data_IF_575178688281
#
_entry.id   IF_575178688281
#
_cell.length_a   1.000
_cell.length_b   1.000
_cell.length_c   1.000
_cell.angle_alpha   90.00
_cell.angle_beta   90.00
_cell.angle_gamma   90.00
#
_symmetry.space_group_name_H-M   'P 1'
#
loop_
_entity.id
_entity.type
_entity.pdbx_description
1 polymer ?
#
# COMPACT_ATOMS: atom_id res chain seq x y z
N UNK A 1 15.18 4.78 27.44
CA UNK A 1 13.79 4.05 27.65
C UNK A 1 12.98 3.85 26.50
N UNK A 2 12.89 3.27 25.39
CA UNK A 2 12.00 3.05 24.58
C UNK A 2 10.19 2.94 25.30
N UNK A 3 10.20 3.89 24.57
CA UNK A 3 8.09 3.71 24.75
C UNK A 3 7.91 2.77 24.13
N UNK A 4 7.25 1.60 24.88
CA UNK A 4 6.44 0.52 24.80
C UNK A 4 5.56 1.04 23.79
N UNK A 5 4.59 0.27 22.86
CA UNK A 5 3.70 0.36 21.64
C UNK A 5 2.38 0.20 22.64
N UNK A 6 1.01 0.67 22.57
CA UNK A 6 -0.33 0.67 22.86
C UNK A 6 -1.07 0.11 21.86
N UNK A 7 -2.19 -0.42 21.80
CA UNK A 7 -2.77 -0.86 20.87
C UNK A 7 -3.22 0.06 19.84
N UNK A 8 -3.59 1.31 20.36
CA UNK A 8 -3.73 2.84 19.22
C UNK A 8 -2.72 3.30 18.62
N UNK A 9 -1.65 2.65 19.17
CA UNK A 9 -0.29 3.33 18.26
C UNK A 9 -0.03 2.26 17.03
N UNK A 10 -0.52 1.13 17.96
CA UNK A 10 -0.25 -0.05 16.69
C UNK A 10 -1.32 -0.36 15.66
N UNK A 11 -2.29 0.28 16.25
CA UNK A 11 -3.77 0.31 14.80
C UNK A 11 -3.16 1.83 14.00
N UNK A 12 -2.67 2.42 14.14
CA UNK A 12 -2.86 3.22 13.30
C UNK A 12 -1.45 3.34 12.68
N UNK A 13 -0.50 2.74 13.35
CA UNK A 13 0.69 2.33 12.61
C UNK A 13 0.14 0.79 11.18
N UNK A 14 -0.02 -0.28 11.83
CA UNK A 14 -1.39 -0.57 10.79
C UNK A 14 -2.06 -0.16 9.88
N UNK A 15 -3.01 0.70 9.73
CA UNK A 15 -3.07 0.97 9.16
C UNK A 15 -2.93 2.00 7.61
N UNK A 16 -2.14 2.68 8.85
CA UNK A 16 -1.03 3.70 8.00
C UNK A 16 -0.19 2.74 6.68
N UNK A 17 -0.03 1.36 6.73
CA UNK A 17 0.84 0.47 6.37
C UNK A 17 -0.11 0.70 4.88
N UNK A 18 -1.42 0.78 4.94
CA UNK A 18 -2.19 0.38 3.44
C UNK A 18 -2.28 1.86 3.17
N UNK A 19 -2.76 3.02 3.71
CA UNK A 19 -3.37 4.47 3.75
C UNK A 19 -2.57 4.87 3.02
N UNK A 20 -2.02 4.28 1.88
CA UNK A 20 -1.22 5.22 0.94
C UNK A 20 -2.29 5.86 -0.32
N UNK A 21 -1.69 6.65 -0.94
CA UNK A 21 -1.30 7.32 -1.89
C UNK A 21 -2.33 6.61 -3.07
N UNK A 22 -2.35 5.70 -3.15
CA UNK A 22 -3.35 4.37 -4.60
C UNK A 22 -4.48 4.00 -3.37
N UNK A 23 -4.53 4.15 -2.35
CA UNK A 23 -5.93 4.07 -1.40
C UNK A 23 -6.85 5.14 -1.29
N UNK A 24 -6.20 6.10 -0.99
CA UNK A 24 -7.08 7.03 -1.07
C UNK A 24 -7.21 7.90 -1.85
N UNK A 25 -6.83 7.72 -3.41
CA UNK A 25 -7.18 8.08 -4.69
C UNK A 25 -8.04 7.54 -4.93
N UNK A 26 -8.70 6.42 -4.76
CA UNK A 26 -10.20 5.75 -4.98
C UNK A 26 -9.90 4.68 -6.00
N UNK A 27 -8.28 4.71 -6.73
CA UNK A 27 -8.42 3.87 -8.09
C UNK A 27 -8.35 2.54 -7.75
N UNK A 28 -7.15 2.14 -7.08
CA UNK A 28 -6.80 0.91 -6.11
C UNK A 28 -8.56 0.20 -5.91
N UNK A 29 -9.08 0.67 -4.67
CA UNK A 29 -10.50 0.18 -4.17
C UNK A 29 -11.56 0.11 -4.99
N UNK A 30 -11.25 1.49 -6.14
CA UNK A 30 -12.65 0.74 -7.16
C UNK A 30 -12.11 -0.42 -7.70
N UNK A 31 -11.16 -0.27 -8.49
CA UNK A 31 -10.55 -2.00 -9.40
C UNK A 31 -10.83 -2.93 -8.60
N UNK A 32 -10.92 -2.97 -7.43
CA UNK A 32 -10.95 -4.40 -6.68
C UNK A 32 -12.14 -4.72 -5.65
N UNK A 33 -12.44 -4.21 -5.47
CA UNK A 33 -13.98 -4.01 -4.83
C UNK A 33 -15.14 -3.24 -5.62
N UNK A 34 -14.89 -1.85 -5.94
CA UNK A 34 -15.91 -0.73 -6.27
C UNK A 34 -16.72 -1.69 -7.35
N UNK A 35 -15.52 -1.97 -8.40
CA UNK A 35 -16.37 -2.95 -9.68
C UNK A 35 -17.00 -3.93 -9.66
N UNK A 36 -16.66 -4.56 -8.81
CA UNK A 36 -17.62 -5.97 -8.40
C UNK A 36 -19.37 -5.66 -7.79
N UNK A 37 -19.44 -3.77 -7.57
CA UNK A 37 -20.51 -3.92 -6.94
C UNK A 37 -21.01 -3.78 -5.92
N UNK A 38 -22.02 -4.44 -4.97
CA UNK A 38 -22.56 -5.05 -3.54
C UNK A 38 -21.74 -6.07 -3.46
N UNK A 39 -21.37 -7.00 -4.45
CA UNK A 39 -20.19 -8.27 -4.10
C UNK A 39 -18.74 -7.62 -3.56
N UNK A 40 -18.67 -6.39 -4.01
CA UNK A 40 -17.05 -5.88 -3.47
C UNK A 40 -17.06 -5.81 -2.59
N UNK A 41 -18.21 -5.10 -1.49
CA UNK A 41 -18.30 -4.57 -0.57
C UNK A 41 -18.41 -5.74 0.35
N UNK A 42 -18.78 -6.84 0.11
CA UNK A 42 -18.30 -8.44 0.76
C UNK A 42 -16.82 -8.95 0.63
N UNK A 43 -16.00 -8.63 -0.46
CA UNK A 43 -14.95 -8.43 -0.71
C UNK A 43 -13.88 -7.68 -0.18
N UNK A 44 -14.26 -6.34 0.02
CA UNK A 44 -13.70 -5.74 1.34
C UNK A 44 -13.58 -6.01 2.60
N UNK A 45 -14.69 -6.60 3.18
CA UNK A 45 -14.86 -6.83 4.32
C UNK A 45 -13.97 -8.28 4.45
N UNK A 46 -13.90 -9.22 3.70
CA UNK A 46 -13.02 -10.35 3.63
C UNK A 46 -11.62 -10.21 3.73
N UNK A 47 -11.32 -8.98 2.51
CA UNK A 47 -9.89 -8.30 2.31
C UNK A 47 -9.28 -8.28 3.62
N UNK A 48 -9.83 -7.14 4.00
CA UNK A 48 -9.41 -6.59 5.60
C UNK A 48 -9.76 -7.44 7.01
N UNK A 49 -10.33 -8.47 6.85
CA UNK A 49 -10.22 -9.74 7.92
C UNK A 49 -9.08 -10.65 7.43
N UNK A 50 -8.64 -10.86 5.93
CA UNK A 50 -7.68 -11.58 6.04
C UNK A 50 -6.36 -10.58 6.17
N UNK A 51 -6.22 -9.38 5.96
CA UNK A 51 -4.96 -8.30 6.36
C UNK A 51 -5.14 -8.79 8.01
N UNK A 52 -6.10 -8.52 8.83
CA UNK A 52 -5.77 -8.74 10.22
C UNK A 52 -5.46 -9.88 10.62
N UNK A 53 -6.08 -11.23 10.07
CA UNK A 53 -5.31 -12.39 10.46
C UNK A 53 -4.17 -12.72 10.53
N UNK A 54 -3.73 -12.30 9.01
CA UNK A 54 -2.29 -12.08 8.72
C UNK A 54 -1.45 -11.20 9.26
N UNK A 55 -1.77 -10.27 9.62
CA UNK A 55 -1.28 -9.18 10.75
C UNK A 55 -1.14 -9.82 12.27
N UNK A 56 -2.02 -10.25 12.68
CA UNK A 56 -1.61 -10.73 13.97
C UNK A 56 -0.98 -11.82 14.14
N UNK A 57 -1.05 -12.73 12.85
CA UNK A 57 -0.58 -14.27 12.97
C UNK A 57 1.06 -13.50 12.75
N UNK A 58 1.79 -12.74 11.53
CA UNK A 58 2.91 -12.18 11.81
C UNK A 58 3.32 -11.59 13.14
N UNK A 59 2.76 -10.61 14.39
CA UNK A 59 2.85 -10.34 15.08
C UNK A 59 2.81 -11.43 16.54
N UNK A 60 2.38 -12.51 16.43
CA UNK A 60 2.75 -13.66 17.05
C UNK A 60 3.77 -14.75 16.61
N UNK A 61 4.21 -14.76 15.56
CA UNK A 61 5.11 -15.58 15.25
C UNK A 61 6.20 -14.90 15.14
N UNK A 62 6.80 -13.41 14.66
CA UNK A 62 7.99 -12.72 15.14
C UNK A 62 8.05 -12.69 16.46
N UNK A 63 6.98 -12.27 18.06
CA UNK A 63 7.22 -12.59 19.37
C UNK A 63 7.42 -13.92 19.89
N UNK A 64 7.30 -15.06 18.98
CA UNK A 64 7.58 -16.14 19.43
C UNK A 64 9.29 -16.72 18.89
N UNK A 65 9.38 -16.39 17.92
CA UNK A 65 10.67 -16.74 17.20
C UNK A 65 11.87 -15.34 16.97
N UNK A 66 11.18 -14.59 17.94
CA UNK A 66 12.56 -13.10 18.06
C UNK A 66 12.64 -13.02 16.46
N UNK A 67 12.45 -13.36 15.71
CA UNK A 67 12.45 -12.90 13.94
C UNK A 67 12.18 -11.64 13.37
N UNK A 68 12.70 -10.62 13.18
CA UNK A 68 12.13 -9.53 12.93
C UNK A 68 12.71 -9.61 11.25
N UNK A 69 13.87 -10.24 10.73
CA UNK A 69 13.46 -9.77 9.25
C UNK A 69 13.13 -10.37 8.54
N UNK A 70 11.92 -9.89 7.25
CA UNK A 70 10.93 -10.20 6.60
C UNK A 70 11.03 -11.46 6.08
N UNK A 71 12.07 -11.90 5.43
CA UNK A 71 12.52 -13.11 4.54
C UNK A 71 12.76 -14.02 5.41
N UNK A 72 13.02 -14.09 6.78
CA UNK A 72 13.37 -14.91 7.80
C UNK A 72 12.13 -15.37 8.59
N UNK A 73 10.52 -14.39 8.09
CA UNK A 73 9.44 -14.97 8.91
C UNK A 73 8.90 -15.53 7.96
N UNK A 74 8.69 -15.37 6.46
CA UNK A 74 8.01 -15.79 5.56
C UNK A 74 8.72 -17.26 5.24
N UNK A 75 10.20 -16.77 5.49
CA UNK A 75 11.03 -18.63 4.41
C UNK A 75 11.88 -19.21 5.53
N UNK A 76 11.83 -20.23 6.33
CA UNK A 76 12.64 -21.29 7.20
C UNK A 76 13.52 -20.90 6.93
N UNK A 77 14.33 -21.03 7.91
CA UNK A 77 16.34 -21.04 8.18
C UNK A 77 16.87 -21.92 6.67
N UNK A 78 16.32 -23.27 6.93
CA UNK A 78 16.53 -24.18 5.80
C UNK A 78 16.46 -24.07 4.06
N UNK A 79 16.05 -23.00 4.08
CA UNK A 79 15.79 -22.80 2.41
C UNK A 79 16.20 -21.82 1.87
N UNK A 80 17.56 -21.16 1.73
CA UNK A 80 18.42 -20.04 1.46
C UNK A 80 18.14 -19.40 0.04
N UNK A 81 18.05 -20.31 -0.53
CA UNK A 81 17.46 -20.15 -2.36
C UNK A 81 15.98 -19.13 -2.25
N UNK A 82 15.38 -19.74 -1.32
CA UNK A 82 14.11 -19.24 -1.44
C UNK A 82 13.70 -17.73 -0.65
N UNK A 83 14.60 -17.62 0.40
CA UNK A 83 14.68 -16.49 1.12
C UNK A 83 14.86 -15.42 0.21
N UNK A 84 16.07 -15.59 -0.75
CA UNK A 84 16.82 -14.53 -2.31
C UNK A 84 15.56 -14.74 -2.93
N UNK A 85 14.79 -15.51 -3.36
CA UNK A 85 13.95 -15.22 -3.94
C UNK A 85 12.58 -14.19 -3.59
N UNK A 86 12.72 -14.44 -2.26
CA UNK A 86 11.45 -13.10 -1.28
C UNK A 86 11.85 -11.97 -1.55
N UNK A 87 13.50 -12.48 -0.94
CA UNK A 87 13.68 -10.82 -1.22
C UNK A 87 14.21 -9.93 -2.64
N UNK A 88 14.16 -10.31 -3.62
CA UNK A 88 14.07 -9.96 -5.19
C UNK A 88 12.37 -10.09 -4.97
N UNK A 89 11.50 -10.26 -5.26
CA UNK A 89 10.02 -9.76 -5.49
C UNK A 89 9.94 -8.68 -4.79
N UNK A 90 10.14 -8.74 -3.47
CA UNK A 90 10.30 -7.79 -2.69
C UNK A 90 10.67 -6.35 -3.18
N UNK A 91 12.06 -6.65 -3.42
CA UNK A 91 12.43 -5.14 -3.64
C UNK A 91 11.83 -4.41 -5.37
N UNK A 92 11.78 -5.97 -6.31
CA UNK A 92 10.57 -5.40 -7.88
C UNK A 92 9.34 -5.21 -7.53
N UNK A 93 8.93 -5.63 -6.40
CA UNK A 93 7.58 -5.27 -5.37
C UNK A 93 7.60 -3.59 -5.09
N UNK A 94 8.74 -3.15 -4.89
CA UNK A 94 9.20 -1.72 -4.25
C UNK A 94 9.25 -1.18 -6.01
N UNK A 95 9.95 -1.57 -6.25
CA UNK A 95 10.45 -0.75 -7.62
C UNK A 95 9.08 -0.62 -8.26
N UNK A 96 8.23 -1.59 -8.39
CA UNK A 96 6.64 -1.62 -9.21
C UNK A 96 6.14 -0.56 -8.32
N UNK A 97 6.29 -0.06 -7.26
CA UNK A 97 5.63 0.88 -6.67
C UNK A 97 5.35 2.29 -7.18
N UNK A 98 7.66 1.93 -7.16
CA UNK A 98 8.08 3.91 -7.39
C UNK A 98 7.26 3.82 -9.04
N UNK A 99 7.33 3.22 -9.77
CA UNK A 99 6.88 3.17 -10.85
C UNK A 99 5.12 3.74 -10.78
N UNK A 100 4.57 3.34 -10.21
CA UNK A 100 2.82 3.63 -9.65
C UNK A 100 2.71 4.71 -9.14
N UNK A 101 3.70 5.17 -8.37
CA UNK A 101 3.09 6.82 -7.86
C UNK A 101 4.22 7.79 -8.88
N UNK A 102 4.74 7.45 -9.45
CA UNK A 102 5.53 8.17 -10.24
C UNK A 102 4.38 8.96 -11.65
N UNK A 103 3.42 7.29 -11.95
CA UNK A 103 2.71 7.59 -12.80
C UNK A 103 1.89 8.50 -12.60
N UNK A 104 1.10 8.04 -11.26
CA UNK A 104 -0.02 8.83 -10.29
C UNK A 104 0.55 10.46 -9.90
N UNK A 105 1.62 10.94 -9.50
CA UNK A 105 2.07 12.23 -10.22
C UNK A 105 1.91 12.62 -11.74
N UNK A 106 2.17 12.11 -12.10
CA UNK A 106 1.98 12.45 -13.62
C UNK A 106 0.59 12.87 -13.85
N UNK A 107 -0.31 11.98 -13.89
CA UNK A 107 -1.78 12.22 -13.59
C UNK A 107 -2.01 13.16 -12.77
N UNK A 108 -1.76 13.71 -11.72
CA UNK A 108 -2.30 14.35 -10.77
C UNK A 108 -1.74 15.85 -11.26
N UNK A 109 -0.58 15.91 -12.18
CA UNK A 109 -0.24 17.36 -12.78
C UNK A 109 -1.02 17.22 -13.81
N UNK A 110 -1.54 16.40 -14.53
CA UNK A 110 -2.14 16.35 -15.81
C UNK A 110 -3.70 16.88 -15.23
N UNK A 111 -4.39 16.54 -14.48
CA UNK A 111 -5.67 16.32 -13.84
C UNK A 111 -6.09 18.12 -13.68
N UNK A 112 -4.72 18.88 -12.68
CA UNK A 112 -4.30 19.66 -11.87
C UNK A 112 -4.16 21.25 -12.91
N UNK A 113 -3.38 20.92 -13.22
CA UNK A 113 -2.64 21.74 -14.12
C UNK A 113 -2.71 21.74 -16.04
N UNK A 114 -3.24 20.36 -16.80
CA UNK A 114 -2.99 20.45 -17.97
C UNK A 114 -1.52 19.59 -18.21
N UNK A 115 -1.24 19.29 -17.84
CA UNK A 115 0.17 19.10 -18.13
C UNK A 115 0.26 17.44 -18.84
N UNK A 116 1.02 17.06 -20.18
CA UNK A 116 1.44 16.06 -20.42
C UNK A 116 1.77 15.39 -19.22
N UNK A 117 1.19 13.86 -18.94
CA UNK A 117 1.38 12.80 -18.05
C UNK A 117 2.74 12.50 -18.07
N UNK A 118 3.43 12.38 -18.89
CA UNK A 118 4.76 12.23 -19.63
C UNK A 118 5.68 13.28 -18.57
N UNK A 119 5.52 14.25 -18.87
CA UNK A 119 6.12 15.45 -18.23
C UNK A 119 6.09 15.61 -16.68
N UNK A 120 5.26 15.35 -16.24
CA UNK A 120 4.94 15.50 -14.86
C UNK A 120 5.27 13.95 -13.78
N UNK A 121 5.49 12.72 -14.99
CA UNK A 121 6.14 11.66 -14.10
C UNK A 121 7.77 12.17 -14.54
N UNK A 122 8.17 12.65 -15.34
CA UNK A 122 9.63 13.43 -15.90
C UNK A 122 10.33 13.75 -14.39
N UNK A 123 9.08 15.29 -14.14
CA UNK A 123 9.92 15.63 -13.27
C UNK A 123 9.63 15.49 -12.07
N UNK A 124 8.80 14.65 -11.64
CA UNK A 124 9.04 13.77 -10.13
C UNK A 124 9.93 12.64 -9.87
N UNK A 125 10.04 11.83 -11.17
CA UNK A 125 10.84 11.43 -11.28
C UNK A 125 12.39 11.45 -10.92
N UNK A 126 13.37 13.04 -11.43
CA UNK A 126 13.98 13.25 -10.76
C UNK A 126 14.30 13.85 -9.70
N UNK A 127 13.23 14.50 -9.19
CA UNK A 127 12.66 14.87 -7.78
C UNK A 127 13.07 13.73 -6.68
N UNK A 128 12.37 12.57 -7.06
CA UNK A 128 12.83 11.33 -6.15
C UNK A 128 14.55 10.85 -6.38
N UNK A 129 14.86 10.63 -7.66
CA UNK A 129 16.12 10.49 -7.35
C UNK A 129 16.97 11.34 -6.48
N UNK A 130 16.82 13.04 -6.92
CA UNK A 130 17.25 14.10 -5.77
C UNK A 130 17.04 13.84 -4.43
N UNK A 131 15.90 13.43 -4.16
CA UNK A 131 15.49 12.69 -2.49
C UNK A 131 15.89 11.89 -1.66
N UNK A 132 16.13 10.42 -2.87
CA UNK A 132 16.71 9.32 -2.66
C UNK A 132 18.34 9.77 -2.64
N UNK A 133 18.94 10.55 -3.24
CA UNK A 133 20.43 11.08 -3.23
C UNK A 133 21.22 11.77 -1.70
N UNK A 134 20.40 12.90 -1.53
CA UNK A 134 20.22 13.60 -0.14
C UNK A 134 20.14 12.82 0.84
N UNK A 135 19.50 11.52 0.77
CA UNK A 135 18.66 10.72 2.25
C UNK A 135 17.37 11.27 2.28
N UNK A 136 17.24 9.95 2.88
CA UNK A 136 15.10 10.40 3.25
C UNK A 136 15.03 11.28 4.70
N UNK A 137 16.36 11.57 5.64
CA UNK A 137 15.88 11.84 6.76
C UNK A 137 14.84 12.90 7.22
N UNK A 138 14.69 13.44 6.21
CA UNK A 138 12.93 14.41 6.12
C UNK A 138 11.97 13.92 6.21
N UNK A 139 11.61 12.74 5.46
CA UNK A 139 10.84 11.96 4.73
C UNK A 139 9.95 11.67 6.04
N UNK A 140 9.99 10.99 6.40
CA UNK A 140 9.61 10.13 7.42
C UNK A 140 8.76 11.28 8.48
N UNK A 141 8.94 12.54 8.42
CA UNK A 141 7.99 13.19 9.52
C UNK A 141 7.36 14.24 8.30
N UNK A 142 7.27 13.88 7.08
CA UNK A 142 6.41 14.42 6.32
C UNK A 142 4.97 13.25 6.24
N UNK A 143 5.93 11.88 6.05
CA UNK A 143 5.01 11.17 5.96
C UNK A 143 3.75 10.79 7.21
N UNK A 144 4.29 11.13 8.25
CA UNK A 144 4.25 10.95 9.44
C UNK A 144 2.65 12.32 9.76
N UNK A 145 2.68 13.64 9.13
CA UNK A 145 1.69 14.16 9.05
C UNK A 145 1.00 14.26 7.36
N UNK A 146 1.73 13.71 7.03
CA UNK A 146 0.73 14.08 5.44
C UNK A 146 -0.49 13.09 5.25
N UNK A 147 -0.13 11.43 5.78
CA UNK A 147 -1.21 10.60 6.10
C UNK A 147 -2.29 10.76 7.02
N UNK A 148 -2.40 11.02 7.73
CA UNK A 148 -3.29 11.53 8.41
C UNK A 148 -4.21 12.44 8.06
N UNK A 149 -3.81 13.22 7.85
CA UNK A 149 -4.17 14.51 7.17
C UNK A 149 -4.99 14.32 5.73
N UNK A 150 -4.35 13.53 5.04
CA UNK A 150 -5.35 13.06 3.65
C UNK A 150 -6.36 11.46 4.03
N UNK A 151 -6.69 11.17 5.06
CA UNK A 151 -7.51 10.42 5.74
C UNK A 151 -8.30 11.18 5.91
N UNK A 152 -8.13 12.10 6.67
CA UNK A 152 -9.20 13.16 7.29
C UNK A 152 -9.63 13.76 6.31
N UNK A 153 -8.74 14.45 5.20
CA UNK A 153 -9.56 15.15 3.95
C UNK A 153 -10.37 14.60 2.78
N UNK A 154 -9.91 13.18 2.48
CA UNK A 154 -10.84 12.15 2.07
C UNK A 154 -12.04 11.98 2.83
N UNK A 155 -12.41 11.55 4.27
CA UNK A 155 -13.65 11.67 4.88
C UNK A 155 -14.27 12.86 4.76
N UNK A 156 -13.73 13.82 4.97
CA UNK A 156 -14.17 15.27 4.28
C UNK A 156 -14.84 14.86 3.15
N UNK A 157 -14.42 14.87 2.32
CA UNK A 157 -14.96 15.16 0.86
C UNK A 157 -16.02 14.06 0.69
N UNK A 158 -15.66 12.51 1.34
CA UNK A 158 -16.79 11.48 1.70
C UNK A 158 -18.25 12.17 2.02
N UNK A 159 -17.85 12.50 3.20
CA UNK A 159 -18.82 13.29 4.15
C UNK A 159 -19.65 14.08 2.94
N UNK A 160 -19.28 14.86 2.92
CA UNK A 160 -19.44 16.16 2.34
C UNK A 160 -20.48 15.70 0.56
N UNK A 161 -20.28 14.48 -0.01
CA UNK A 161 -20.69 14.24 -1.01
C UNK A 161 -21.88 13.41 -0.94
N UNK A 162 -22.02 12.42 0.33
CA UNK A 162 -22.98 11.29 0.32
C UNK A 162 -23.86 12.63 0.98
N UNK A 163 -23.78 13.10 1.94
CA UNK A 163 -24.78 14.53 2.69
C UNK A 163 -25.70 15.32 1.17
N UNK A 164 -25.07 15.19 0.10
CA UNK A 164 -25.46 16.28 -1.10
C UNK A 164 -25.99 15.24 -2.10
N UNK A 165 -25.82 14.23 -2.36
CA UNK A 165 -26.19 13.29 -2.71
C UNK A 165 -27.14 12.17 -2.60
N UNK A 166 -27.35 11.73 -1.21
CA UNK A 166 -27.62 10.66 -0.76
C UNK A 166 -26.95 9.41 -1.51
N UNK A 167 -27.27 8.28 -0.38
CA UNK A 167 -26.41 6.78 -0.89
C UNK A 167 -27.79 6.01 -1.17
N UNK A 168 -27.93 5.54 -2.27
CA UNK A 168 -28.66 4.89 -2.60
C UNK A 168 -28.11 3.46 -3.30
N UNK A 169 -28.96 2.24 -3.17
CA UNK A 169 -28.65 0.44 -3.24
C UNK A 169 -28.13 0.70 -4.70
N UNK A 170 -28.69 1.29 -5.63
CA UNK A 170 -28.87 1.29 -7.20
C UNK A 170 -27.23 1.88 -7.40
N UNK A 171 -26.51 2.96 -6.50
CA UNK A 171 -25.33 3.59 -6.76
C UNK A 171 -24.48 2.13 -6.87
N UNK A 172 -24.60 1.18 -6.33
CA UNK A 172 -23.49 0.00 -6.16
C UNK A 172 -23.62 -1.28 -7.44
N UNK A 173 -24.03 -0.63 -8.68
CA UNK A 173 -24.31 -1.24 -9.71
C UNK A 173 -22.40 -2.35 -10.22
N UNK A 174 -21.76 -1.54 -9.65
CA UNK A 174 -20.59 -2.24 -10.23
C UNK A 174 -19.87 -1.51 -11.74
N UNK A 175 -18.91 -2.32 -11.96
CA UNK A 175 -18.62 -1.74 -13.13
C UNK A 175 -17.99 -2.88 -14.09
N UNK A 176 -16.71 -2.37 -14.50
CA UNK A 176 -15.30 -3.26 -15.90
C UNK A 176 -14.82 -3.81 -14.67
N UNK A 177 -15.11 -5.01 -14.81
CA UNK A 177 -13.97 -6.07 -13.40
C UNK A 177 -12.71 -5.77 -14.16
N UNK A 178 -11.44 -5.78 -13.23
CA UNK A 178 -10.41 -6.49 -13.96
C UNK A 178 -10.55 -7.96 -14.39
N UNK A 179 -9.92 -8.54 -15.69
CA UNK A 179 -9.54 -9.84 -16.23
C UNK A 179 -8.53 -10.88 -15.15
N UNK A 180 -7.46 -10.26 -14.59
CA UNK A 180 -6.96 -10.90 -13.56
C UNK A 180 -7.63 -11.27 -12.00
N UNK A 181 -8.52 -10.91 -12.15
CA UNK A 181 -9.02 -10.82 -10.31
C UNK A 181 -9.86 -12.01 -10.56
N UNK A 182 -10.90 -11.90 -11.60
CA UNK A 182 -11.56 -13.32 -11.93
C UNK A 182 -13.32 -13.09 -11.34
N UNK A 183 -12.84 -12.84 -10.01
CA UNK A 183 -14.60 -12.82 -9.01
C UNK A 183 -14.01 -11.87 -7.55
N UNK A 184 -14.90 -11.60 -7.11
CA UNK A 184 -15.69 -10.33 -5.44
C UNK A 184 -14.08 -11.42 -4.72
N UNK A 185 -14.08 -12.76 -4.41
CA UNK A 185 -13.60 -13.30 -3.40
C UNK A 185 -11.79 -13.39 -3.99
N UNK A 186 -11.81 -13.53 -5.58
CA UNK A 186 -10.37 -13.78 -6.06
C UNK A 186 -9.42 -12.46 -5.65
N UNK A 187 -10.39 -11.10 -5.96
CA UNK A 187 -9.91 -9.98 -5.51
C UNK A 187 -9.40 -9.45 -4.36
N UNK A 188 -10.65 -9.84 -3.72
CA UNK A 188 -10.32 -9.66 -1.88
C UNK A 188 -9.14 -10.83 -1.10
N UNK A 189 -8.85 -11.99 -1.68
CA UNK A 189 -7.40 -12.72 -1.13
C UNK A 189 -6.38 -11.73 -1.67
N UNK A 190 -6.56 -11.84 -3.28
CA UNK A 190 -5.58 -10.80 -3.93
C UNK A 190 -4.90 -9.72 -3.07
N UNK A 191 -6.15 -8.81 -2.92
CA UNK A 191 -5.61 -7.96 -2.11
C UNK A 191 -4.83 -7.78 -0.80
N UNK A 192 -5.37 -8.41 -0.16
CA UNK A 192 -4.79 -9.20 0.72
C UNK A 192 -3.13 -9.50 0.90
N UNK A 193 -3.09 -10.53 -0.05
CA UNK A 193 -1.94 -11.31 -0.12
C UNK A 193 -0.96 -10.22 -1.05
N UNK A 194 -0.98 -9.26 -1.74
CA UNK A 194 0.19 -8.04 -2.03
C UNK A 194 0.06 -7.41 -1.15
N UNK A 195 -0.73 -6.70 -0.53
CA UNK A 195 -0.42 -5.60 0.65
C UNK A 195 -0.02 -6.65 2.11
N UNK A 196 0.54 -7.94 2.03
CA UNK A 196 1.15 -8.65 2.73
C UNK A 196 2.44 -8.53 3.06
N UNK A 197 3.26 -8.21 1.83
CA UNK A 197 4.59 -7.74 1.91
C UNK A 197 5.25 -6.78 2.75
N UNK A 198 3.97 -5.31 1.85
CA UNK A 198 3.91 -4.02 3.15
C UNK A 198 3.93 -4.32 4.89
N UNK A 199 3.02 -5.22 5.08
CA UNK A 199 2.53 -5.90 6.49
C UNK A 199 3.57 -6.35 7.14
N UNK A 200 4.60 -7.15 6.16
CA UNK A 200 5.77 -8.14 6.96
C UNK A 200 7.08 -6.92 7.48
N UNK A 201 7.16 -6.47 6.53
CA UNK A 201 8.32 -5.37 6.56
C UNK A 201 8.28 -4.34 8.07
N UNK A 202 6.89 -4.22 8.10
CA UNK A 202 6.38 -2.81 9.18
C UNK A 202 6.05 -3.42 10.35
N UNK A 203 5.85 -4.68 10.47
CA UNK A 203 4.96 -5.42 11.60
C UNK A 203 6.09 -6.00 12.06
N UNK A 204 6.96 -6.76 11.83
CA UNK A 204 7.70 -7.58 12.21
C UNK A 204 8.67 -6.74 13.43
N UNK A 205 9.36 -5.65 13.30
CA UNK A 205 10.32 -4.97 14.29
C UNK A 205 9.66 -4.10 14.93
N UNK A 206 8.29 -4.11 15.37
CA UNK A 206 7.41 -3.53 16.03
C UNK A 206 7.17 -4.90 17.23
N UNK A 207 7.18 -5.61 17.05
CA UNK A 207 7.08 -7.19 18.17
C UNK A 207 7.51 -6.44 19.73
N UNK A 208 9.05 -6.53 19.57
CA UNK A 208 9.66 -6.35 20.47
C UNK A 208 9.29 -4.98 21.55
N UNK A 209 8.80 -4.52 20.81
CA UNK A 209 8.07 -3.25 21.31
C UNK A 209 6.61 -3.05 21.71
N UNK A 210 5.85 -4.35 21.64
CA UNK A 210 4.57 -4.40 22.15
C UNK A 210 4.85 -3.94 23.51
N UNK A 211 3.59 -3.33 24.49
CA UNK A 211 3.39 -3.56 25.75
C UNK A 211 2.65 -5.16 26.21
N UNK A 212 2.01 -5.55 25.17
CA UNK A 212 1.28 -7.04 25.77
C UNK A 212 0.86 -7.50 24.60
N UNK A 213 0.95 -8.98 24.80
CA UNK A 213 0.34 -9.96 23.65
C UNK A 213 -0.78 -9.79 23.26
N UNK A 214 -2.13 -9.09 24.34
CA UNK A 214 -3.12 -8.54 23.94
C UNK A 214 -3.22 -7.17 22.94
N UNK A 215 -1.99 -6.24 22.86
CA UNK A 215 -1.79 -5.35 22.29
C UNK A 215 -1.52 -5.54 20.34
N UNK A 216 -1.46 -6.83 20.15
CA UNK A 216 -1.32 -6.95 18.85
C UNK A 216 -2.65 -7.44 18.14
N UNK A 217 -3.32 -8.09 19.31
CA UNK A 217 -4.85 -8.17 18.62
C UNK A 217 -5.65 -7.41 18.60
N UNK A 218 -5.97 -6.17 19.59
CA UNK A 218 -6.57 -5.21 20.23
C UNK A 218 -6.17 -3.78 18.40
N UNK A 219 -4.30 -3.62 18.47
CA UNK A 219 -4.31 -3.10 17.76
C UNK A 219 -4.41 -3.24 16.21
N UNK A 220 -4.47 -4.12 15.98
CA UNK A 220 -4.66 -4.70 14.50
C UNK A 220 -6.58 -4.80 13.96
N UNK A 221 -6.95 -5.06 15.20
CA UNK A 221 -7.90 -5.02 14.90
C UNK A 221 -8.82 -3.31 14.68
N UNK A 222 -8.36 -2.53 15.35
CA UNK A 222 -8.71 -1.13 15.68
C UNK A 222 -8.16 -0.40 14.25
N UNK A 223 -6.81 -0.95 13.56
CA UNK A 223 -6.48 -0.44 11.82
C UNK A 223 -7.59 -0.71 11.20
N UNK A 224 -7.60 -2.43 11.39
CA UNK A 224 -8.79 -3.18 10.61
C UNK A 224 -10.08 -2.10 9.98
N UNK A 225 -10.39 -1.90 11.49
CA UNK A 225 -11.70 -0.68 11.60
C UNK A 225 -11.83 0.70 11.23
N UNK A 226 -10.48 1.36 11.29
CA UNK A 226 -10.05 2.14 10.58
C UNK A 226 -9.75 2.16 8.76
N UNK A 227 -9.05 1.02 8.37
CA UNK A 227 -9.15 0.76 6.79
C UNK A 227 -10.41 0.57 5.98
N UNK A 228 -11.40 -0.30 6.99
CA UNK A 228 -12.71 -0.92 6.26
C UNK A 228 -13.48 0.78 6.58
N UNK A 229 -13.29 1.38 7.65
CA UNK A 229 -14.04 2.75 7.84
C UNK A 229 -13.62 3.63 6.52
N UNK A 230 -12.56 4.07 6.01
CA UNK A 230 -11.79 4.60 5.25
C UNK A 230 -12.40 4.31 3.75
N UNK A 231 -11.83 2.60 3.26
CA UNK A 231 -12.74 2.29 2.35
C UNK A 231 -13.74 2.17 1.61
N UNK A 232 -14.37 1.75 2.76
CA UNK A 232 -16.45 1.99 2.64
C UNK A 232 -16.83 3.53 2.33
N UNK A 233 -15.99 4.61 2.65
CA UNK A 233 -16.50 5.99 2.81
C UNK A 233 -15.98 5.92 0.98
N UNK A 234 -14.47 5.71 0.73
CA UNK A 234 -14.40 6.03 -0.55
C UNK A 234 -14.96 5.59 -1.27
N UNK A 235 -15.67 4.09 -1.24
CA UNK A 235 -15.93 3.48 -2.35
C UNK A 235 -17.52 3.71 -2.38
N UNK A 236 -18.69 4.35 -1.45
CA UNK A 236 -19.01 5.23 -1.03
C UNK A 236 -19.73 5.87 -2.14
N UNK A 237 -18.80 6.83 -1.72
CA UNK A 237 -18.29 8.34 -2.38
C UNK A 237 -18.48 8.52 -3.72
N UNK A 238 -17.43 7.35 -4.37
CA UNK A 238 -17.84 6.92 -5.86
C UNK A 238 -18.63 6.51 -6.11
N UNK A 239 -19.45 5.38 -5.90
CA UNK A 239 -20.45 4.77 -6.30
C UNK A 239 -21.48 5.68 -6.63
N UNK A 240 -21.76 6.81 -5.98
CA UNK A 240 -22.35 8.14 -6.30
C UNK A 240 -21.76 8.80 -7.06
N UNK A 241 -20.58 9.08 -7.75
CA UNK A 241 -20.04 9.48 -9.03
C UNK A 241 -19.31 8.87 -10.11
N UNK A 242 -20.15 8.10 -10.90
CA UNK A 242 -19.64 7.11 -11.89
C UNK A 242 -18.95 8.20 -12.83
N UNK A 243 -19.31 10.33 -12.92
CA UNK A 243 -18.05 10.42 -13.79
C UNK A 243 -16.92 10.80 -13.51
N UNK A 244 -16.75 10.50 -12.33
CA UNK A 244 -15.21 10.42 -11.59
C UNK A 244 -14.22 9.50 -11.58
N UNK A 245 -15.49 8.34 -11.46
CA UNK A 245 -14.61 6.80 -11.59
C UNK A 245 -13.57 6.62 -12.81
N UNK A 246 -13.60 7.15 -13.89
CA UNK A 246 -12.83 7.34 -15.25
C UNK A 246 -11.70 7.79 -14.99
N UNK A 247 -11.95 9.32 -14.30
CA UNK A 247 -10.40 9.57 -14.16
C UNK A 247 -9.43 9.14 -13.39
N UNK A 248 -8.15 9.46 -14.00
CA UNK A 248 -6.91 8.26 -13.06
C UNK A 248 -7.24 8.57 -12.02
N UNK A 249 -7.32 9.49 -11.34
CA UNK A 249 -7.31 9.73 -9.80
C UNK A 249 -9.27 10.12 -9.29
N UNK A 250 -9.60 9.55 -9.28
CA UNK A 250 -10.73 9.38 -9.00
C UNK A 250 -11.55 10.16 -7.77
N UNK A 251 -10.96 9.92 -6.69
CA UNK A 251 -11.36 10.72 -5.93
C UNK A 251 -10.58 12.15 -5.42
N UNK A 252 -9.86 12.63 -6.22
CA UNK A 252 -9.40 13.87 -6.61
C UNK A 252 -10.45 14.37 -7.82
N UNK A 253 -10.86 14.01 -8.64
CA UNK A 253 -12.10 14.53 -9.38
C UNK A 253 -13.02 15.03 -8.60
N UNK A 254 -13.29 14.19 -7.67
CA UNK A 254 -14.65 14.36 -6.65
C UNK A 254 -14.57 15.34 -6.05
N UNK A 255 -12.93 15.68 -5.48
CA UNK A 255 -12.43 16.96 -4.41
C UNK A 255 -12.47 18.29 -5.14
N UNK A 256 -11.95 17.82 -6.51
CA UNK A 256 -11.94 19.36 -7.84
C UNK A 256 -13.35 19.96 -7.65
N UNK A 257 -14.38 19.10 -7.96
CA UNK A 257 -15.83 19.30 -7.78
C UNK A 257 -16.39 19.98 -6.96
N UNK A 258 -15.82 19.39 -5.92
CA UNK A 258 -16.35 20.80 -4.68
C UNK A 258 -15.16 21.56 -3.89
N UNK A 259 -14.78 22.53 -5.63
CA UNK A 259 -13.71 23.66 -5.33
C UNK A 259 -12.49 23.61 -4.89
N UNK A 260 -11.96 24.60 -3.83
CA UNK A 260 -10.73 24.51 -3.11
C UNK A 260 -10.52 23.42 -2.47
N UNK A 261 -11.19 22.34 -2.14
CA UNK A 261 -10.96 21.20 -1.53
C UNK A 261 -9.89 20.44 -2.09
N UNK A 262 -10.29 20.29 -3.52
CA UNK A 262 -9.25 19.69 -4.83
C UNK A 262 -7.69 19.88 -4.65
N UNK A 263 -7.04 21.52 -4.26
CA UNK A 263 -6.11 21.89 -3.93
C UNK A 263 -5.78 21.10 -3.17
N UNK A 264 -6.15 21.19 -1.97
CA UNK A 264 -5.96 20.41 -0.82
C UNK A 264 -4.84 19.24 -1.11
N UNK A 265 -6.19 18.60 -1.42
CA UNK A 265 -6.22 17.02 -1.46
C UNK A 265 -5.42 16.99 -2.65
N UNK A 266 -5.00 17.64 -3.70
CA UNK A 266 -3.93 17.33 -4.46
C UNK A 266 -2.50 17.64 -3.89
N UNK A 267 -2.24 18.38 -3.39
CA UNK A 267 -1.05 18.51 -2.36
C UNK A 267 -0.88 17.21 -1.67
N UNK A 268 -1.89 16.81 -0.49
CA UNK A 268 -1.77 15.38 0.10
C UNK A 268 -1.30 14.51 -0.60
N UNK A 269 -1.98 13.95 -1.93
CA UNK A 269 -1.84 13.56 -2.41
C UNK A 269 -0.63 13.35 -3.25
N UNK A 270 0.28 14.09 -3.30
CA UNK A 270 1.79 14.87 -4.13
C UNK A 270 2.31 14.18 -2.64
N UNK A 271 1.99 14.71 -1.62
CA UNK A 271 3.11 13.98 -0.66
C UNK A 271 3.32 12.55 -0.31
N UNK A 272 1.84 11.97 -0.52
CA UNK A 272 1.53 10.63 0.08
C UNK A 272 2.51 9.97 -1.11
N UNK A 273 2.29 10.32 -2.53
CA UNK A 273 3.00 9.20 -3.68
C UNK A 273 4.33 9.80 -3.50
N UNK A 274 4.93 11.00 -3.69
CA UNK A 274 6.47 11.60 -3.77
C UNK A 274 7.47 10.64 -2.20
N UNK A 275 6.46 11.02 -1.08
CA UNK A 275 7.03 9.89 -0.36
C UNK A 275 7.30 8.43 -0.31
N UNK A 276 6.04 7.80 -0.80
CA UNK A 276 5.88 6.36 -0.45
C UNK A 276 7.03 6.48 -1.85
N UNK A 277 7.50 7.10 -3.17
CA UNK A 277 8.39 6.49 -4.42
C UNK A 277 9.57 6.50 -3.53
N UNK A 278 10.08 7.71 -2.38
CA UNK A 278 11.39 7.93 -2.54
C UNK A 278 11.54 6.73 -1.64
N UNK A 279 10.80 6.32 -0.22
CA UNK A 279 10.82 5.40 0.48
C UNK A 279 10.93 4.42 -0.27
N UNK A 280 10.13 4.09 -1.19
CA UNK A 280 10.72 2.38 -2.05
C UNK A 280 11.69 2.68 -2.62
N UNK A 281 12.24 3.42 -3.40
CA UNK A 281 13.27 3.77 -4.35
C UNK A 281 14.59 3.41 -3.39
N UNK A 282 14.76 4.03 -2.45
CA UNK A 282 15.73 3.77 -1.37
C UNK A 282 15.65 2.56 -0.69
N UNK A 283 14.63 1.94 -0.33
CA UNK A 283 14.31 0.31 0.08
C UNK A 283 15.33 -0.55 -0.78
N UNK A 284 14.91 -0.18 -1.92
CA UNK A 284 15.37 -0.72 -3.47
C UNK A 284 16.98 -0.80 -3.96
N UNK A 285 17.18 0.18 -3.07
CA UNK A 285 18.81 0.84 -3.47
C UNK A 285 19.61 0.27 -2.50
N UNK A 286 19.12 0.12 -1.15
CA UNK A 286 19.71 -0.51 0.17
C UNK A 286 19.93 -2.33 -0.11
N UNK A 287 18.66 -2.49 -0.36
CA UNK A 287 18.74 -4.04 -0.67
C UNK A 287 19.82 -4.25 -1.84
N UNK A 288 19.64 -3.80 -3.00
CA UNK A 288 20.33 -4.02 -4.23
C UNK A 288 22.18 -4.09 -3.92
N UNK A 289 22.72 -2.71 -2.91
CA UNK A 289 23.43 -2.36 -2.10
C UNK A 289 23.89 -3.73 -1.50
N UNK A 290 23.56 -4.62 -0.57
CA UNK A 290 23.39 -5.52 0.51
C UNK A 290 23.99 -6.79 -0.32
N UNK A 291 23.22 -7.08 -2.26
CA UNK A 291 23.46 -8.10 -2.92
C UNK A 291 25.13 -7.98 -3.33
N UNK A 292 25.64 -6.74 -3.75
CA UNK A 292 26.31 -6.52 -4.60
C UNK A 292 27.63 -5.58 -4.08
N UNK A 293 28.89 -5.92 -3.59
CA UNK A 293 29.83 -4.81 -3.64
C UNK A 293 29.83 -3.95 -4.46
N UNK A 294 30.00 -4.30 -6.26
CA UNK A 294 29.83 -3.59 -7.25
C UNK A 294 28.45 -2.52 -7.03
N UNK A 295 27.62 -2.68 -7.00
CA UNK A 295 25.81 -1.83 -6.49
C UNK A 295 26.15 -0.94 -5.86
N UNK A 296 26.71 -1.48 -4.11
CA UNK A 296 26.93 -0.52 -3.58
C UNK A 296 27.70 0.46 -3.86
N UNK A 297 28.86 0.31 -4.40
CA UNK A 297 30.32 1.20 -4.66
C UNK A 297 29.65 2.40 -5.81
N UNK A 298 29.01 1.92 -6.80
CA UNK A 298 28.58 2.48 -7.82
C UNK A 298 26.87 3.07 -7.73
N UNK A 299 26.55 3.66 -6.14
CA UNK A 299 25.33 3.37 -5.97
C UNK A 299 24.26 4.93 -6.29
N UNK A 300 24.76 5.79 -7.10
CA UNK A 300 24.61 6.81 -7.85
C UNK A 300 24.06 6.47 -9.62
N UNK A 301 25.20 5.26 -10.04
CA UNK A 301 24.54 4.91 -11.10
C UNK A 301 23.10 3.89 -11.10
N UNK A 302 23.44 2.73 -10.26
CA UNK A 302 22.25 2.34 -9.52
C UNK A 302 21.00 2.72 -9.55
N UNK A 303 21.10 4.33 -8.88
CA UNK A 303 19.86 5.26 -8.77
C UNK A 303 19.70 5.65 -9.75
N UNK A 304 20.53 6.09 -10.90
CA UNK A 304 19.80 6.97 -11.96
C UNK A 304 19.43 6.20 -13.23
N UNK A 305 19.38 4.51 -13.13
CA UNK A 305 19.32 3.39 -13.71
C UNK A 305 17.74 3.41 -13.31
N UNK A 306 17.73 3.09 -12.08
CA UNK A 306 16.60 2.51 -11.41
C UNK A 306 15.44 3.69 -11.79
N UNK A 307 15.42 4.96 -11.68
CA UNK A 307 15.22 6.27 -12.06
C UNK A 307 14.78 6.05 -13.43
N UNK A 308 15.55 6.09 -14.08
CA UNK A 308 15.12 6.04 -15.51
C UNK A 308 14.22 4.94 -16.07
N UNK A 309 14.15 3.88 -15.40
CA UNK A 309 13.59 2.87 -15.60
C UNK A 309 12.38 2.71 -15.02
N UNK A 310 11.86 3.69 -13.81
CA UNK A 310 11.04 4.16 -13.05
C UNK A 310 9.83 4.97 -14.11
N UNK A 311 10.87 5.80 -14.94
CA UNK A 311 9.98 7.01 -15.96
C UNK A 311 9.43 6.54 -16.58
N UNK A 312 10.47 5.26 -17.22
CA UNK A 312 9.79 4.49 -18.83
C UNK A 312 8.42 3.37 -17.96
N UNK A 313 8.33 2.98 -16.95
CA UNK A 313 7.81 2.40 -16.27
C UNK A 313 6.22 3.00 -15.84
N UNK A 314 6.32 4.49 -15.62
CA UNK A 314 5.16 5.29 -15.34
C UNK A 314 4.46 5.59 -16.37
N UNK A 315 5.37 5.44 -17.77
CA UNK A 315 4.79 5.90 -18.96
C UNK A 315 2.98 4.93 -19.37
N UNK A 316 3.09 3.52 -18.62
CA UNK A 316 1.81 2.89 -18.90
C UNK A 316 0.85 3.10 -18.52
N UNK A 317 0.71 4.57 -16.97
CA UNK A 317 -0.36 4.95 -16.29
C UNK A 317 -0.30 4.74 -15.28
N UNK A 318 -0.90 5.47 -14.29
CA UNK A 318 -1.71 5.02 -13.33
C UNK A 318 -2.51 3.82 -12.64
N UNK A 319 -3.81 3.74 -13.93
CA UNK A 319 -4.56 2.87 -13.52
C UNK A 319 -4.20 1.50 -14.18
N UNK A 320 -3.63 1.15 -14.95
CA UNK A 320 -3.03 0.22 -15.51
C UNK A 320 -2.57 -0.52 -14.61
N UNK A 321 -0.94 0.22 -14.50
CA UNK A 321 -0.33 -0.45 -13.29
C UNK A 321 -0.92 -0.80 -12.20
N UNK A 322 -1.58 0.25 -11.77
CA UNK A 322 -2.43 -0.71 -10.38
C UNK A 322 -3.27 -1.69 -10.66
N UNK A 323 -4.13 -2.02 -12.07
CA UNK A 323 -4.56 -3.18 -12.48
C UNK A 323 -3.56 -4.20 -13.30
N UNK A 324 -2.49 -4.33 -13.43
CA UNK A 324 -1.52 -4.85 -13.52
C UNK A 324 -0.24 -5.41 -12.26
N UNK A 325 0.39 -4.52 -11.88
CA UNK A 325 1.73 -4.85 -10.87
C UNK A 325 0.96 -5.50 -9.55
N UNK A 326 -0.38 -4.82 -9.49
CA UNK A 326 -1.14 -5.48 -7.63
C UNK A 326 -1.37 -7.03 -7.60
N UNK A 327 -2.20 -7.42 -8.84
CA UNK A 327 -2.49 -8.42 -8.68
C UNK A 327 -1.37 -9.46 -9.18
N UNK A 328 -0.40 -9.27 -10.08
CA UNK A 328 0.62 -9.88 -9.76
C UNK A 328 1.31 -10.40 -8.86
N UNK A 329 1.71 -9.24 -8.58
CA UNK A 329 2.10 -9.77 -6.71
C UNK A 329 0.95 -10.00 -6.03
N UNK A 330 -0.17 -10.08 -5.74
CA UNK A 330 -1.02 -10.47 -5.21
C UNK A 330 -0.98 -12.32 -5.36
N UNK A 331 -1.00 -12.62 -6.65
CA UNK A 331 -0.95 -13.94 -6.53
C UNK A 331 0.42 -14.63 -6.18
N UNK A 332 1.61 -14.09 -6.15
CA UNK A 332 3.36 -14.47 -5.76
C UNK A 332 2.83 -14.48 -4.24
N UNK A 333 1.95 -13.37 -3.72
CA UNK A 333 1.38 -13.00 -2.19
C UNK A 333 1.04 -14.02 -1.86
N UNK A 334 -0.03 -14.72 -2.01
CA UNK A 334 -0.73 -16.13 -1.87
C UNK A 334 0.36 -16.91 -1.25
N UNK A 335 1.37 -17.21 -2.36
CA UNK A 335 2.51 -18.15 -1.88
C UNK A 335 2.68 -17.73 -0.83
N UNK A 336 3.25 -16.11 -0.73
CA UNK A 336 4.33 -15.81 0.84
C UNK A 336 3.19 -15.95 1.81
N UNK A 337 2.22 -16.03 2.10
CA UNK A 337 1.10 -16.31 3.22
C UNK A 337 1.11 -17.57 4.04
N UNK A 338 1.30 -18.72 2.41
CA UNK A 338 0.93 -19.62 3.01
C UNK A 338 2.14 -20.19 3.75
N UNK A 339 3.68 -20.01 3.06
CA UNK A 339 4.77 -20.24 4.28
C UNK A 339 4.68 -19.27 5.22
N UNK A 340 4.33 -18.19 5.35
CA UNK A 340 4.23 -17.76 7.15
C UNK A 340 2.82 -18.54 7.55
N UNK A 341 2.10 -19.47 7.06
CA UNK A 341 0.87 -19.94 7.96
C UNK A 341 1.50 -21.54 8.39
N UNK A 342 2.15 -21.94 7.25
CA UNK A 342 2.85 -23.61 7.63
C UNK A 342 4.49 -23.13 8.40
N UNK A 343 4.93 -21.91 8.56
CA UNK A 343 5.98 -21.30 9.57
C UNK A 343 5.26 -21.28 10.99
N UNK A 344 4.50 -20.45 11.02
CA UNK A 344 3.60 -20.52 11.98
C UNK A 344 2.84 -21.65 12.65
N UNK A 345 2.83 -22.94 11.95
CA UNK A 345 2.26 -23.80 12.48
C UNK A 345 3.32 -24.93 13.20
N UNK A 346 3.98 -25.01 12.40
CA UNK A 346 5.97 -25.06 12.79
C UNK A 346 6.20 -25.53 14.12
N UNK A 347 6.58 -23.34 14.05
CA UNK A 347 6.41 -23.18 15.44
C UNK A 347 5.71 -23.09 16.31
N UNK A 348 4.44 -23.37 16.32
CA UNK A 348 3.95 -23.89 17.55
C UNK A 348 3.82 -25.12 17.79
N UNK A 349 4.08 -26.50 17.17
CA UNK A 349 4.34 -27.64 17.40
C UNK A 349 5.69 -28.56 17.86
N UNK A 350 6.74 -27.01 17.25
CA UNK A 350 8.46 -27.52 18.37
C UNK A 350 7.86 -26.32 19.56
N UNK A 351 7.34 -25.37 19.92
CA UNK A 351 7.04 -25.14 21.50
C UNK A 351 5.71 -26.19 22.18
N UNK A 352 5.16 -27.02 21.40
CA UNK A 352 4.18 -27.69 22.40
C UNK A 352 4.92 -29.22 22.32
N UNK A 353 5.80 -29.81 21.96
CA UNK A 353 6.54 -30.57 22.12
C UNK A 353 8.23 -30.65 23.22
N UNK A 354 8.20 -29.54 23.27
CA UNK A 354 9.30 -29.05 24.67
C UNK A 354 8.51 -29.40 26.01
#
# INVERSE_FOLDING_TARGET
MQRKIGALRLGLTFAGCFLGAGYVSGQELWQYFGAFGTHGLLGLVLAIALLGGTGVLLLRLSARTGIEAMDALIVRADVPWLRTLVGVLTAALLFGVVCIMAAGIGALGSQMLGLPVWLGSAIVCVLIAAAAYFGVGGMVTVFTVAVPCMIVAALIIVGIRIHRTGLTAAAFAGGSTNPMLGSWVTSAVNYAAYNFFATVGILAPMTQHLKSRSTAGWGTLLGCVLLLAVALGVLCALATSPESIAAPLPMLDLACRLGAAGIVYAVLLFFGMFGTSVSSLVAVLTYTGQKSAWLSAHRTLVLLVLTAAAFAGSLFGFGDLIGTVYPVYGYLGMAAMLLVAEHAIHARRTAAGD
#
